data_IF_730720792185
#
_entry.id   IF_730720792185
#
_cell.length_a   1.000
_cell.length_b   1.000
_cell.length_c   1.000
_cell.angle_alpha   90.00
_cell.angle_beta   90.00
_cell.angle_gamma   90.00
#
_symmetry.space_group_name_H-M   'P 1'
#
loop_
_entity.id
_entity.type
_entity.pdbx_description
1 polymer ?
#
# COMPACT_ATOMS: atom_id res chain seq x y z
N UNK A 1 -8.49 -12.08 -0.92
CA UNK A 1 -7.92 -11.14 -0.77
C UNK A 1 -9.54 -10.07 -1.31
N UNK A 2 -9.31 -8.98 0.02
CA UNK A 2 -10.01 -7.91 -0.58
C UNK A 2 -9.51 -6.62 -0.72
N UNK A 3 -9.84 -6.39 -2.22
CA UNK A 3 -8.86 -4.99 -2.82
C UNK A 3 -7.82 -5.97 -3.92
N UNK A 4 -7.75 -6.90 -4.00
CA UNK A 4 -6.98 -8.16 -5.05
C UNK A 4 -6.73 -7.48 -6.39
N UNK A 5 -7.52 -6.75 -6.99
CA UNK A 5 -7.38 -6.39 -8.13
C UNK A 5 -6.48 -5.07 -8.49
N UNK A 6 -5.84 -4.16 -7.33
CA UNK A 6 -5.32 -3.10 -7.25
C UNK A 6 -3.76 -3.83 -7.45
N UNK A 7 -2.80 -2.63 -7.41
CA UNK A 7 -1.47 -3.02 -7.63
C UNK A 7 -0.97 -3.81 -6.58
N UNK A 8 -0.76 -3.62 -5.20
CA UNK A 8 -0.35 -4.65 -4.24
C UNK A 8 -1.10 -5.96 -4.45
N UNK A 9 -2.18 -5.98 -4.65
CA UNK A 9 -2.54 -7.03 -4.31
C UNK A 9 -2.19 -8.39 -5.89
N UNK A 10 -2.33 -7.56 -6.61
CA UNK A 10 -1.49 -8.15 -8.04
C UNK A 10 -0.85 -9.04 -7.73
N UNK A 11 0.39 -8.78 -7.12
CA UNK A 11 1.96 -9.01 -6.66
C UNK A 11 1.65 -10.57 -5.46
N UNK A 12 0.27 -9.95 -4.72
CA UNK A 12 0.39 -10.95 -3.84
C UNK A 12 -0.83 -12.31 -4.45
N UNK A 13 -0.83 -11.86 -5.63
CA UNK A 13 -1.94 -13.26 -6.47
C UNK A 13 -0.69 -13.91 -6.97
N UNK A 14 0.51 -13.23 -7.84
CA UNK A 14 1.68 -13.77 -8.21
C UNK A 14 2.42 -15.21 -7.33
N UNK A 15 2.38 -14.29 -5.99
CA UNK A 15 3.46 -14.74 -5.33
C UNK A 15 2.79 -15.93 -4.24
N UNK A 16 1.41 -16.10 -4.21
CA UNK A 16 0.46 -17.16 -3.81
C UNK A 16 0.42 -18.26 -4.73
N UNK A 17 0.11 -17.53 -6.07
CA UNK A 17 -0.02 -18.93 -6.81
C UNK A 17 0.72 -19.48 -6.90
N UNK A 18 2.26 -18.88 -7.01
CA UNK A 18 3.54 -19.89 -7.38
C UNK A 18 3.39 -20.84 -6.31
N UNK A 19 2.92 -20.63 -4.74
CA UNK A 19 3.07 -21.67 -3.88
C UNK A 19 2.59 -22.43 -4.18
N UNK A 20 2.83 -23.86 -4.69
CA UNK A 20 1.85 -25.22 -4.81
C UNK A 20 0.89 -25.62 -3.19
N UNK A 21 1.41 -24.64 -2.51
CA UNK A 21 0.85 -25.38 -1.11
C UNK A 21 -1.15 -24.82 -0.98
N UNK A 22 -0.59 -23.75 -1.36
CA UNK A 22 -2.33 -22.43 -1.90
C UNK A 22 -3.26 -23.23 -2.75
N UNK A 23 -4.12 -23.59 -2.00
CA UNK A 23 -4.74 -24.43 -2.65
C UNK A 23 -6.34 -23.77 -3.69
N UNK A 24 -6.61 -22.35 -2.84
CA UNK A 24 -7.43 -21.35 -3.28
C UNK A 24 -6.73 -20.21 -3.05
N UNK A 25 -7.05 -19.31 -4.43
CA UNK A 25 -6.96 -17.79 -4.11
C UNK A 25 -8.20 -17.10 -4.75
N UNK A 26 -9.02 -16.16 -4.03
CA UNK A 26 -10.09 -15.42 -4.27
C UNK A 26 -9.68 -14.14 -4.11
N UNK A 27 -9.83 -13.39 -5.27
CA UNK A 27 -10.05 -11.91 -4.92
C UNK A 27 -11.10 -11.39 -5.00
N UNK A 28 -11.25 -10.41 -4.48
CA UNK A 28 -13.28 -9.74 -3.93
C UNK A 28 -12.91 -8.21 -4.40
N UNK A 29 -13.08 -7.26 -5.29
CA UNK A 29 -12.65 -6.18 -5.46
C UNK A 29 -13.93 -5.40 -6.57
N UNK A 30 -14.30 -3.98 -6.32
CA UNK A 30 -15.35 -3.67 -7.03
C UNK A 30 -14.98 -2.97 -8.37
N UNK A 31 -13.09 -2.92 -8.30
CA UNK A 31 -12.40 -2.03 -9.77
C UNK A 31 -12.91 -0.98 -9.37
N UNK A 32 -13.11 0.13 -8.45
CA UNK A 32 -13.06 1.19 -8.53
C UNK A 32 -11.43 1.77 -8.55
N UNK A 33 -10.48 1.21 -8.41
CA UNK A 33 -9.23 1.49 -8.80
C UNK A 33 -8.45 0.09 -9.61
N UNK A 34 -9.01 -1.04 -9.23
CA UNK A 34 -8.05 -2.37 -9.93
C UNK A 34 -8.42 -2.26 -11.20
N UNK A 35 -7.57 -3.19 -11.81
CA UNK A 35 -7.27 -3.36 -12.89
C UNK A 35 -7.25 -4.80 -13.61
N UNK A 36 -8.28 -5.29 -14.69
CA UNK A 36 -8.40 -6.94 -15.47
C UNK A 36 -7.06 -7.43 -15.79
N UNK A 37 -6.02 -6.60 -16.05
CA UNK A 37 -4.98 -6.70 -16.49
C UNK A 37 -3.84 -7.00 -15.52
N UNK A 38 -4.03 -6.58 -13.78
CA UNK A 38 -3.24 -6.88 -12.85
C UNK A 38 -3.62 -8.27 -13.09
N UNK A 39 -4.10 -9.31 -13.00
CA UNK A 39 -4.60 -10.50 -12.58
C UNK A 39 -4.93 -11.67 -13.82
N UNK A 40 -5.17 -11.10 -15.02
CA UNK A 40 -5.72 -11.69 -16.45
C UNK A 40 -4.95 -12.98 -16.87
N UNK A 41 -3.45 -12.71 -16.60
CA UNK A 41 -2.76 -13.87 -16.50
C UNK A 41 -3.11 -15.16 -15.85
N UNK A 42 -3.71 -15.17 -14.47
CA UNK A 42 -3.85 -15.86 -13.65
C UNK A 42 -5.46 -16.76 -13.96
N UNK A 43 -6.09 -16.17 -15.19
CA UNK A 43 -7.81 -17.34 -15.20
C UNK A 43 -8.12 -18.17 -15.88
N UNK A 44 -6.45 -18.99 -16.16
CA UNK A 44 -6.19 -20.14 -16.35
C UNK A 44 -6.08 -21.50 -15.34
N UNK A 45 -5.66 -20.59 -14.15
CA UNK A 45 -4.99 -21.51 -12.78
C UNK A 45 -6.47 -21.72 -12.48
N UNK A 46 -6.96 -23.02 -12.48
CA UNK A 46 -8.05 -23.31 -11.22
C UNK A 46 -8.25 -22.92 -9.86
N UNK A 47 -7.16 -22.35 -9.23
CA UNK A 47 -6.98 -21.91 -7.87
C UNK A 47 -7.33 -20.83 -7.65
N UNK A 48 -7.37 -20.11 -9.11
CA UNK A 48 -7.92 -18.61 -8.97
C UNK A 48 -9.43 -18.44 -9.32
N UNK A 49 -9.99 -17.88 -8.59
CA UNK A 49 -11.08 -16.64 -8.85
C UNK A 49 -11.30 -14.90 -8.42
N UNK A 50 -11.70 -15.00 -9.13
CA UNK A 50 -12.02 -13.45 -9.10
C UNK A 50 -13.19 -13.33 -9.48
N UNK A 51 -13.62 -12.30 -7.92
CA UNK A 51 -14.90 -11.69 -7.58
C UNK A 51 -15.12 -10.58 -7.70
N UNK A 52 -15.88 -9.78 -9.06
CA UNK A 52 -16.29 -8.36 -8.40
C UNK A 52 -17.20 -7.79 -8.04
N UNK A 53 -17.44 -7.30 -6.62
CA UNK A 53 -18.02 -7.14 -6.16
C UNK A 53 -17.55 -5.54 -5.22
N UNK A 54 -18.39 -5.44 -4.35
CA UNK A 54 -18.29 -4.12 -3.20
C UNK A 54 -18.20 -4.78 -1.70
N UNK A 55 -17.56 -4.40 -0.93
CA UNK A 55 -16.98 -4.92 0.45
C UNK A 55 -18.64 -4.40 1.67
N UNK A 56 -18.77 -3.62 0.63
CA UNK A 56 -20.09 -3.11 1.43
C UNK A 56 -21.24 -3.78 2.02
N UNK A 57 -21.68 -4.83 0.71
CA UNK A 57 -22.87 -6.06 0.89
C UNK A 57 -22.04 -7.00 1.94
N UNK A 58 -22.06 -7.19 3.03
CA UNK A 58 -21.55 -7.99 3.82
C UNK A 58 -22.37 -9.75 3.84
N UNK A 59 -23.15 -9.90 3.50
CA UNK A 59 -23.58 -11.04 3.16
C UNK A 59 -22.86 -11.50 1.83
N UNK A 60 -22.57 -10.63 0.92
CA UNK A 60 -21.93 -11.74 -0.34
C UNK A 60 -20.37 -11.73 0.18
N UNK A 61 -20.16 -10.98 0.81
CA UNK A 61 -18.30 -10.69 0.96
C UNK A 61 -18.20 -11.73 2.43
N UNK A 62 -19.40 -12.18 2.79
CA UNK A 62 -19.49 -13.06 4.27
C UNK A 62 -19.13 -14.44 3.44
N UNK A 63 -20.41 -14.94 2.16
CA UNK A 63 -19.94 -15.90 1.15
C UNK A 63 -18.91 -16.34 0.58
N UNK A 64 -18.40 -15.14 -0.09
CA UNK A 64 -16.63 -15.66 -0.69
C UNK A 64 -15.81 -15.70 -0.04
N UNK A 65 -15.85 -15.43 1.53
CA UNK A 65 -14.69 -15.51 2.74
C UNK A 65 -14.84 -17.56 2.85
N UNK A 66 -16.16 -17.54 3.00
CA UNK A 66 -16.43 -18.97 3.60
C UNK A 66 -15.40 -19.95 2.73
N UNK A 67 -14.82 -21.21 3.70
CA UNK A 67 -13.36 -21.80 3.51
C UNK A 67 -12.13 -21.48 2.97
N UNK A 68 -12.36 -19.99 3.23
CA UNK A 68 -10.67 -19.46 3.20
C UNK A 68 -9.89 -19.43 4.36
N UNK A 69 -8.73 -19.52 4.71
CA UNK A 69 -8.08 -19.80 6.07
C UNK A 69 -7.50 -18.44 6.21
N UNK A 70 -7.35 -17.24 5.11
CA UNK A 70 -6.84 -16.21 5.57
C UNK A 70 -7.12 -15.24 4.47
N UNK A 71 -7.47 -13.87 5.01
CA UNK A 71 -7.75 -13.01 4.34
C UNK A 71 -6.78 -11.62 4.91
N UNK A 72 -6.19 -11.52 3.22
CA UNK A 72 -5.72 -10.39 3.06
C UNK A 72 -6.49 -8.91 2.26
N UNK A 73 -6.27 -7.66 3.63
CA UNK A 73 -6.90 -7.00 3.33
C UNK A 73 -6.44 -5.65 3.06
N UNK A 74 -7.05 -5.16 1.67
CA UNK A 74 -5.85 -4.20 0.89
C UNK A 74 -6.79 -3.00 0.28
N UNK A 75 -8.29 -3.59 0.40
CA UNK A 75 -9.66 -2.46 0.29
C UNK A 75 -9.05 -1.23 0.86
N UNK A 76 -9.18 0.18 0.29
CA UNK A 76 -9.14 1.03 1.10
C UNK A 76 -9.40 2.45 -0.22
N UNK A 77 -9.43 3.64 0.22
CA UNK A 77 -10.00 4.86 -0.66
C UNK A 77 -8.16 4.61 -1.49
N UNK A 78 -8.36 4.73 -2.80
CA UNK A 78 -6.76 4.90 -3.49
C UNK A 78 -6.68 6.20 -3.52
N UNK A 79 -7.39 6.99 -3.32
CA UNK A 79 -7.03 8.67 -3.86
C UNK A 79 -7.11 9.53 -3.04
N UNK A 80 -5.48 9.38 -1.84
CA UNK A 80 -5.97 10.04 -0.65
C UNK A 80 -5.99 11.83 -0.53
N UNK A 81 -5.84 11.94 -1.65
CA UNK A 81 -6.17 13.42 -1.83
C UNK A 81 -7.78 14.06 -1.86
N UNK A 82 -8.45 13.33 -2.47
CA UNK A 82 -9.99 13.37 -2.57
C UNK A 82 -10.85 13.70 -1.57
N UNK A 83 -9.93 13.42 -0.14
CA UNK A 83 -10.73 13.40 1.10
C UNK A 83 -10.71 15.15 1.19
N UNK A 84 -9.87 15.83 1.10
CA UNK A 84 -9.81 17.59 0.88
C UNK A 84 -11.12 17.77 0.49
N UNK A 85 -11.84 17.36 -0.20
CA UNK A 85 -13.23 17.92 -1.09
C UNK A 85 -14.18 16.87 -0.53
N UNK A 86 -13.94 15.58 -0.18
CA UNK A 86 -15.06 14.54 0.14
C UNK A 86 -14.80 13.75 1.55
N UNK A 87 -14.68 14.30 2.64
CA UNK A 87 -14.11 14.00 3.71
C UNK A 87 -14.68 12.55 4.31
N UNK A 88 -15.63 12.28 4.26
CA UNK A 88 -16.52 11.41 4.37
C UNK A 88 -15.79 9.71 3.43
N UNK A 89 -14.90 9.94 2.35
CA UNK A 89 -14.87 8.95 1.57
C UNK A 89 -13.64 8.01 2.14
N UNK A 90 -12.75 8.43 3.29
CA UNK A 90 -12.25 7.39 4.22
C UNK A 90 -13.10 6.76 4.96
N UNK A 91 -13.58 7.18 6.27
CA UNK A 91 -14.82 6.38 6.66
C UNK A 91 -15.65 5.50 5.92
N UNK A 92 -16.05 5.66 4.49
CA UNK A 92 -16.88 4.63 3.75
C UNK A 92 -15.97 3.87 2.92
N UNK A 93 -14.73 4.07 2.16
CA UNK A 93 -14.21 3.41 1.49
C UNK A 93 -12.45 2.88 2.57
N UNK A 94 -12.51 3.05 3.60
CA UNK A 94 -11.61 2.51 4.99
C UNK A 94 -11.93 1.89 6.03
N UNK A 95 -12.88 2.73 6.43
CA UNK A 95 -13.20 2.09 7.97
C UNK A 95 -14.63 1.07 8.12
N UNK A 96 -15.60 1.63 7.46
CA UNK A 96 -16.48 0.70 7.22
C UNK A 96 -16.34 -0.40 6.55
N UNK A 97 -15.22 -0.94 5.72
CA UNK A 97 -14.82 -1.73 4.96
C UNK A 97 -14.42 -2.61 5.91
N UNK A 98 -13.23 -2.28 6.82
CA UNK A 98 -12.53 -2.94 7.26
C UNK A 98 -13.13 -3.60 8.77
N UNK A 99 -14.48 -2.67 8.99
CA UNK A 99 -15.75 -3.69 9.88
C UNK A 99 -16.28 -4.78 9.33
N UNK A 100 -16.74 -3.94 7.89
CA UNK A 100 -17.64 -5.04 7.21
C UNK A 100 -16.49 -6.59 7.33
N UNK A 101 -14.80 -6.38 6.74
CA UNK A 101 -14.13 -7.63 6.74
C UNK A 101 -14.15 -8.56 8.03
N UNK A 102 -14.03 -7.95 9.26
CA UNK A 102 -13.74 -8.45 10.60
C UNK A 102 -14.97 -9.18 10.92
N UNK A 103 -16.28 -8.47 10.44
CA UNK A 103 -17.43 -8.84 11.10
C UNK A 103 -17.90 -10.40 10.12
N UNK A 104 -17.32 -10.26 8.49
CA UNK A 104 -17.70 -11.10 7.81
C UNK A 104 -16.54 -12.26 7.63
N UNK A 105 -15.55 -12.20 8.50
CA UNK A 105 -14.69 -13.40 8.98
C UNK A 105 -15.14 -13.78 9.92
N UNK A 106 -15.50 -13.52 11.03
CA UNK A 106 -16.36 -13.61 12.56
C UNK A 106 -17.44 -14.51 11.58
N UNK A 107 -18.18 -14.00 11.35
CA UNK A 107 -19.66 -15.04 10.55
C UNK A 107 -19.13 -15.93 9.79
N UNK A 108 -17.99 -16.02 9.33
CA UNK A 108 -18.16 -17.32 8.15
C UNK A 108 -16.52 -18.08 8.93
N UNK A 109 -16.64 -17.96 10.39
CA UNK A 109 -15.15 -18.45 11.05
C UNK A 109 -13.64 -18.69 10.17
N UNK A 110 -13.36 -17.48 9.64
CA UNK A 110 -12.25 -17.15 8.85
C UNK A 110 -11.43 -16.44 9.72
N UNK A 111 -9.90 -16.76 10.30
CA UNK A 111 -9.57 -16.41 11.54
C UNK A 111 -8.74 -15.12 11.18
N UNK A 112 -7.72 -15.94 10.15
CA UNK A 112 -6.72 -14.93 10.04
C UNK A 112 -6.55 -13.44 9.18
N UNK A 113 -5.99 -12.94 9.61
CA UNK A 113 -6.27 -11.27 8.60
C UNK A 113 -4.80 -10.73 8.55
N UNK A 114 -4.15 -10.24 7.42
CA UNK A 114 -3.01 -9.30 7.32
C UNK A 114 -3.80 -7.97 6.68
N UNK A 115 -3.55 -7.24 7.68
CA UNK A 115 -4.07 -5.50 6.90
C UNK A 115 -3.05 -4.59 6.43
N UNK A 116 -3.22 -3.89 5.21
CA UNK A 116 -2.58 -2.93 4.78
C UNK A 116 -2.86 -2.02 5.23
N UNK A 117 -2.29 -1.66 6.90
CA UNK A 117 -2.43 -0.30 7.52
C UNK A 117 -1.17 1.02 6.32
N UNK A 118 -1.18 1.94 7.15
CA UNK A 118 0.47 2.87 6.74
C UNK A 118 0.74 3.67 8.07
N UNK A 119 1.47 4.74 7.49
CA UNK A 119 2.62 5.47 8.34
C UNK A 119 2.17 6.70 8.60
N UNK A 120 0.67 7.29 7.91
CA UNK A 120 -0.16 7.88 7.83
C UNK A 120 -0.74 7.77 9.81
N UNK A 121 -1.38 6.97 10.44
CA UNK A 121 -1.59 6.67 11.79
C UNK A 121 -0.87 7.35 12.59
N UNK A 122 0.51 7.50 12.46
CA UNK A 122 1.29 8.14 13.02
C UNK A 122 1.55 9.54 13.57
N UNK A 123 0.55 10.25 12.16
CA UNK A 123 0.61 11.75 12.24
C UNK A 123 2.05 12.25 11.53
N UNK A 124 1.97 13.79 11.99
CA UNK A 124 3.27 14.57 12.16
C UNK A 124 4.26 14.23 12.83
N UNK A 125 5.15 13.91 13.10
CA UNK A 125 6.24 13.63 14.10
C UNK A 125 8.16 14.10 13.65
N UNK A 126 8.17 15.01 12.28
CA UNK A 126 9.23 15.09 11.68
C UNK A 126 10.36 14.51 11.92
N UNK A 127 11.26 14.40 11.87
CA UNK A 127 12.70 13.50 11.79
C UNK A 127 12.65 12.20 12.62
N UNK A 128 11.57 12.14 13.92
CA UNK A 128 11.55 11.45 14.69
C UNK A 128 11.80 9.72 14.37
N UNK A 129 12.11 9.23 14.42
CA UNK A 129 12.27 7.74 14.15
C UNK A 129 11.04 6.82 14.95
N UNK A 130 10.26 6.49 13.79
CA UNK A 130 9.09 5.76 14.88
C UNK A 130 8.88 4.33 14.91
N UNK A 131 8.56 3.48 16.28
CA UNK A 131 8.78 2.10 16.33
C UNK A 131 7.14 1.94 16.56
N UNK A 132 6.69 0.68 16.50
CA UNK A 132 5.05 0.69 16.18
C UNK A 132 4.39 0.49 17.83
N UNK A 133 5.38 0.57 19.25
CA UNK A 133 4.89 0.94 19.96
C UNK A 133 4.50 2.46 20.42
N UNK A 134 5.14 3.61 19.54
CA UNK A 134 4.67 4.83 19.74
C UNK A 134 3.36 5.06 20.45
N UNK A 135 2.94 5.87 20.70
CA UNK A 135 1.45 6.92 21.31
C UNK A 135 1.65 7.83 22.32
N UNK A 136 0.84 8.06 22.14
CA UNK A 136 -0.71 7.92 21.49
C UNK A 136 -0.47 8.12 19.95
N UNK A 137 -1.41 7.61 19.29
CA UNK A 137 -1.45 7.95 17.46
C UNK A 137 -2.25 9.07 17.53
N UNK A 138 -2.03 10.15 16.14
CA UNK A 138 -2.67 11.13 16.08
C UNK A 138 -2.45 11.47 14.55
N UNK A 139 -2.90 10.70 13.54
CA UNK A 139 -3.17 10.63 12.65
C UNK A 139 -3.90 12.38 12.12
N UNK A 140 -3.01 12.88 11.26
CA UNK A 140 -3.59 14.33 10.34
C UNK A 140 -4.19 14.69 9.57
N UNK A 141 -4.66 13.31 8.76
CA UNK A 141 -5.59 13.02 7.69
C UNK A 141 -6.40 11.90 8.16
N UNK A 142 -7.37 12.05 7.27
CA UNK A 142 -8.81 11.19 7.08
C UNK A 142 -8.23 9.77 6.97
N UNK A 143 -7.85 9.70 6.31
CA UNK A 143 -7.05 8.47 5.34
C UNK A 143 -6.20 8.00 6.77
N UNK A 144 -4.89 8.34 7.39
CA UNK A 144 -4.85 7.67 8.44
C UNK A 144 -5.47 7.68 9.76
N UNK A 145 -6.69 8.46 9.66
CA UNK A 145 -7.84 7.77 10.74
C UNK A 145 -8.21 6.91 10.41
N UNK A 146 -9.03 6.56 8.95
CA UNK A 146 -9.39 5.30 9.21
C UNK A 146 -8.77 4.04 8.97
N UNK A 147 -6.97 3.87 8.68
CA UNK A 147 -6.31 3.15 8.85
C UNK A 147 -5.91 2.68 10.45
N UNK A 148 -5.82 3.98 11.18
CA UNK A 148 -6.00 3.57 12.84
C UNK A 148 -7.66 3.18 13.16
N UNK A 149 -8.51 3.58 13.14
CA UNK A 149 -9.69 2.78 12.96
C UNK A 149 -9.67 1.30 12.52
N UNK A 150 -9.46 1.26 11.65
CA UNK A 150 -9.23 -0.42 10.59
C UNK A 150 -8.14 -1.13 11.81
N UNK A 151 -6.93 -0.39 12.12
CA UNK A 151 -6.00 -1.03 13.42
C UNK A 151 -7.07 -1.75 14.66
N UNK A 152 -7.80 -0.56 15.22
CA UNK A 152 -8.69 -0.83 16.35
C UNK A 152 -9.64 -1.69 16.40
N UNK A 153 -10.10 -1.90 15.24
CA UNK A 153 -11.01 -2.56 15.13
C UNK A 153 -10.64 -4.44 14.98
N UNK A 154 -9.83 -4.51 13.97
CA UNK A 154 -9.04 -5.82 14.16
C UNK A 154 -8.55 -6.09 15.53
N UNK A 155 -7.90 -5.27 16.14
CA UNK A 155 -7.42 -5.49 17.59
C UNK A 155 -8.36 -5.88 18.43
N UNK A 156 -9.61 -5.18 18.51
CA UNK A 156 -10.67 -5.61 19.15
C UNK A 156 -11.39 -7.20 18.50
N UNK A 157 -11.42 -7.28 17.73
CA UNK A 157 -12.11 -8.50 17.45
C UNK A 157 -11.18 -9.66 17.20
N UNK A 158 -9.79 -9.56 17.50
CA UNK A 158 -8.72 -10.67 17.85
C UNK A 158 -8.84 -10.95 19.20
N UNK A 159 -9.08 -10.09 19.98
CA UNK A 159 -9.54 -10.39 21.75
C UNK A 159 -10.99 -10.81 21.87
N UNK A 160 -11.71 -10.17 21.51
CA UNK A 160 -13.27 -10.78 21.99
C UNK A 160 -13.74 -11.91 21.05
N UNK A 161 -12.79 -12.45 19.61
CA UNK A 161 -13.88 -13.09 19.08
C UNK A 161 -12.42 -13.99 18.32
N UNK A 162 -11.31 -14.36 19.15
CA UNK A 162 -10.21 -15.11 18.45
C UNK A 162 -9.64 -14.64 17.37
N UNK A 163 -9.81 -13.77 16.66
CA UNK A 163 -9.41 -13.47 15.35
C UNK A 163 -7.40 -13.64 15.36
N UNK A 164 -6.48 -13.58 14.80
CA UNK A 164 -5.41 -13.29 14.62
C UNK A 164 -5.07 -12.25 13.97
N UNK A 165 -4.57 -11.16 14.05
CA UNK A 165 -4.34 -10.18 13.47
C UNK A 165 -2.76 -9.08 13.47
N UNK A 166 -3.02 -9.52 12.06
CA UNK A 166 -1.14 -8.53 11.47
C UNK A 166 -1.45 -7.58 10.95
N UNK A 167 -1.10 -6.27 11.08
CA UNK A 167 -1.36 -5.38 10.87
C UNK A 167 0.20 -4.33 10.31
N UNK A 168 0.12 -4.18 9.12
CA UNK A 168 1.44 -3.84 8.56
C UNK A 168 1.41 -2.22 7.91
N UNK A 169 2.23 -1.14 8.83
CA UNK A 169 2.42 0.00 8.25
C UNK A 169 3.01 0.42 7.27
N UNK A 170 2.93 0.31 6.19
CA UNK A 170 3.72 0.61 5.12
C UNK A 170 4.52 2.21 5.10
N UNK A 171 5.39 1.85 5.19
CA UNK A 171 6.15 3.15 3.77
C UNK A 171 5.75 3.49 2.62
N UNK A 172 6.43 4.25 1.63
CA UNK A 172 5.49 3.96 0.22
C UNK A 172 5.78 3.17 -0.89
N UNK A 173 5.14 2.27 -0.94
CA UNK A 173 5.14 1.17 -1.84
C UNK A 173 5.29 1.39 -3.40
N UNK A 174 5.96 0.94 -4.35
CA UNK A 174 6.44 1.53 -5.08
C UNK A 174 6.54 -0.21 -5.97
N UNK A 175 6.30 0.03 -7.31
CA UNK A 175 7.02 -1.31 -8.13
C UNK A 175 6.13 -1.42 -9.57
N UNK A 176 6.34 -2.54 -10.19
CA UNK A 176 5.14 -2.96 -11.11
C UNK A 176 3.70 -2.93 -11.02
N UNK A 177 3.07 -2.27 -12.09
CA UNK A 177 1.30 -2.56 -12.09
C UNK A 177 1.13 -0.91 -11.49
N UNK A 178 2.32 -0.39 -10.22
CA UNK A 178 1.76 1.09 -9.84
C UNK A 178 0.84 1.62 -11.41
N UNK A 179 -0.62 2.32 -10.21
CA UNK A 179 -1.22 2.89 -11.52
C UNK A 179 -1.22 4.39 -10.12
N UNK A 180 -0.60 4.78 -9.07
CA UNK A 180 -0.68 6.04 -9.13
C UNK A 180 0.65 6.83 -8.28
N UNK A 181 0.95 7.41 -7.87
CA UNK A 181 1.92 8.40 -7.29
C UNK A 181 3.41 8.78 -8.00
N UNK A 182 4.55 9.44 -6.97
CA UNK A 182 5.23 10.32 -7.62
C UNK A 182 5.66 9.93 -8.58
N UNK A 183 6.40 8.37 -8.71
CA UNK A 183 7.31 7.98 -9.75
C UNK A 183 6.44 8.44 -11.27
N UNK A 184 5.28 7.59 -11.42
CA UNK A 184 3.66 7.48 -12.15
C UNK A 184 4.18 9.16 -12.61
N UNK A 185 3.65 10.26 -11.59
CA UNK A 185 3.22 11.48 -12.04
C UNK A 185 4.71 11.89 -13.08
N UNK A 186 5.65 12.11 -12.08
CA UNK A 186 6.55 12.28 -12.80
C UNK A 186 7.49 11.94 -14.30
N UNK A 187 7.19 10.62 -14.33
CA UNK A 187 7.36 9.88 -15.81
C UNK A 187 6.19 10.64 -16.37
N UNK A 188 5.01 10.75 -16.60
CA UNK A 188 3.86 11.34 -17.37
C UNK A 188 4.10 12.44 -17.90
N UNK A 189 4.69 13.16 -16.66
CA UNK A 189 5.21 14.91 -16.66
C UNK A 189 5.98 15.17 -18.05
N UNK A 190 7.17 14.52 -17.82
CA UNK A 190 8.02 14.22 -18.34
C UNK A 190 8.31 13.53 -19.86
N UNK A 191 7.65 12.70 -19.62
CA UNK A 191 7.38 12.03 -21.33
C UNK A 191 6.13 13.27 -22.20
N UNK A 192 5.33 13.71 -21.41
CA UNK A 192 4.55 15.12 -22.18
C UNK A 192 5.52 16.20 -21.96
N UNK A 193 6.23 16.72 -21.00
CA UNK A 193 6.76 17.84 -21.60
C UNK A 193 8.36 17.71 -21.20
N UNK A 194 9.48 17.08 -21.89
CA UNK A 194 10.78 17.07 -21.34
C UNK A 194 11.86 18.31 -20.86
N UNK A 195 10.65 19.81 -20.84
CA UNK A 195 11.85 20.18 -20.70
C UNK A 195 11.56 20.96 -19.54
N UNK A 196 10.59 21.08 -18.85
CA UNK A 196 10.24 21.01 -17.09
C UNK A 196 9.38 20.12 -16.29
N UNK A 197 9.59 19.65 -14.80
CA UNK A 197 9.11 19.39 -14.33
C UNK A 197 8.14 19.93 -13.13
N UNK A 198 6.79 19.79 -12.58
CA UNK A 198 6.24 20.74 -11.55
C UNK A 198 6.57 19.76 -10.60
N UNK A 199 6.94 20.40 -8.97
CA UNK A 199 6.74 20.01 -8.14
C UNK A 199 6.05 20.31 -6.93
N UNK A 200 5.44 19.43 -6.50
CA UNK A 200 4.96 19.99 -5.11
C UNK A 200 5.27 20.29 -3.96
N UNK A 201 5.03 21.41 -3.06
CA UNK A 201 6.04 21.75 -1.82
C UNK A 201 7.54 22.24 -2.38
N UNK A 202 8.24 22.18 -1.79
CA UNK A 202 9.61 22.64 -1.70
C UNK A 202 10.79 21.66 -2.27
N UNK A 203 10.08 20.36 -2.22
CA UNK A 203 10.73 19.18 -2.80
C UNK A 203 11.67 18.47 -1.82
N UNK A 204 11.79 19.15 -0.61
CA UNK A 204 12.71 18.46 0.54
C UNK A 204 11.51 17.61 1.90
N UNK A 205 10.08 17.03 1.10
CA UNK A 205 9.23 16.63 1.63
C UNK A 205 10.50 14.67 1.52
N UNK A 206 10.39 14.13 2.83
CA UNK A 206 11.44 13.14 2.69
C UNK A 206 11.07 11.80 3.09
N UNK A 207 10.88 10.78 2.49
CA UNK A 207 10.05 9.42 2.67
C UNK A 207 10.63 8.16 2.11
N UNK A 208 10.49 7.33 2.93
CA UNK A 208 10.92 5.29 2.24
C UNK A 208 10.25 4.81 1.61
N UNK A 209 10.87 4.78 0.61
CA UNK A 209 9.78 4.06 -0.89
C UNK A 209 10.20 2.52 -0.50
N UNK A 210 9.68 1.85 -0.77
CA UNK A 210 9.96 0.22 -0.62
C UNK A 210 8.83 -0.59 -1.49
N UNK A 211 10.00 -1.07 -2.33
CA UNK A 211 9.88 -2.21 -3.43
C UNK A 211 8.52 -3.34 -3.02
N UNK A 212 7.26 -3.59 -3.91
CA UNK A 212 6.35 -3.92 -3.62
C UNK A 212 7.01 -5.51 -3.51
N UNK A 213 8.02 -6.46 -3.94
CA UNK A 213 8.38 -7.54 -3.65
C UNK A 213 8.60 -7.87 -2.28
N UNK A 214 9.22 -7.00 -1.75
CA UNK A 214 9.96 -6.52 -0.44
C UNK A 214 8.97 -6.84 0.77
N UNK A 215 7.53 -5.77 0.13
CA UNK A 215 6.20 -5.80 0.85
C UNK A 215 5.33 -7.15 1.26
N UNK A 216 5.55 -7.81 -0.21
CA UNK A 216 5.33 -9.26 -0.25
C UNK A 216 5.47 -10.48 0.98
N UNK A 217 6.74 -10.28 0.41
CA UNK A 217 7.44 -10.81 1.52
C UNK A 217 7.88 -10.45 3.05
N UNK A 218 7.80 -9.80 3.13
CA UNK A 218 7.86 -8.96 5.33
C UNK A 218 6.37 -9.15 5.60
N UNK A 219 5.25 -9.28 4.48
CA UNK A 219 4.04 -9.53 5.01
C UNK A 219 4.15 -11.05 5.48
N UNK A 220 4.30 -12.34 4.16
CA UNK A 220 4.44 -13.24 4.16
C UNK A 220 5.44 -14.12 5.47
N UNK A 221 6.65 -13.43 5.36
CA UNK A 221 7.45 -14.19 6.20
C UNK A 221 7.00 -13.28 7.93
N UNK A 222 6.56 -12.80 7.92
CA UNK A 222 5.81 -11.76 9.45
C UNK A 222 4.53 -13.07 9.96
N UNK A 223 3.81 -12.80 9.16
CA UNK A 223 2.66 -13.96 9.23
C UNK A 223 3.15 -15.30 9.75
N UNK A 224 4.16 -15.91 9.11
CA UNK A 224 4.69 -17.11 9.20
C UNK A 224 5.34 -17.62 10.11
N UNK A 225 5.94 -16.18 11.26
CA UNK A 225 6.77 -16.03 12.23
C UNK A 225 6.29 -15.82 13.61
N UNK A 226 5.48 -14.64 13.19
CA UNK A 226 4.63 -13.99 14.62
C UNK A 226 3.87 -14.96 15.44
N UNK A 227 4.24 -14.41 16.38
CA UNK A 227 3.04 -15.33 17.67
C UNK A 227 1.70 -14.20 18.21
N UNK A 228 1.25 -14.58 19.07
CA UNK A 228 -0.14 -13.81 19.35
C UNK A 228 -1.27 -13.82 18.65
N UNK A 229 -2.17 -12.88 19.18
CA UNK A 229 -3.90 -12.36 18.44
C UNK A 229 -3.12 -11.46 17.69
N UNK A 230 -2.78 -10.22 17.99
CA UNK A 230 -2.73 -9.29 17.41
C UNK A 230 -1.02 -8.62 17.54
N UNK A 231 -0.58 -8.25 16.36
CA UNK A 231 0.50 -7.54 16.19
C UNK A 231 0.80 -6.85 15.08
N UNK A 232 1.21 -5.36 15.26
CA UNK A 232 1.49 -4.47 14.14
C UNK A 232 3.03 -4.39 13.71
N UNK A 233 3.57 -4.28 12.32
CA UNK A 233 4.89 -4.20 12.31
C UNK A 233 4.99 -3.20 11.02
N UNK A 234 5.88 -1.84 11.48
CA UNK A 234 6.33 -0.72 10.84
C UNK A 234 7.21 -1.70 9.10
N UNK A 235 6.57 -1.82 8.25
CA UNK A 235 7.33 -2.06 6.72
C UNK A 235 7.74 -1.17 5.86
N UNK A 236 9.34 -1.23 6.01
CA UNK A 236 10.26 0.11 5.17
C UNK A 236 11.44 -0.14 4.93
N UNK A 237 12.02 0.49 4.22
CA UNK A 237 13.60 -0.17 3.58
C UNK A 237 14.88 0.57 4.65
N UNK A 238 14.29 1.30 5.81
CA UNK A 238 15.07 2.28 6.36
C UNK A 238 15.95 3.46 6.14
N UNK A 239 15.61 3.46 4.63
CA UNK A 239 16.78 4.89 4.15
C UNK A 239 15.65 5.79 3.44
N UNK A 240 15.89 6.83 3.50
CA UNK A 240 15.29 8.15 2.86
C UNK A 240 15.56 8.58 1.81
N UNK A 241 14.41 9.12 1.16
CA UNK A 241 14.60 10.10 -0.05
C UNK A 241 13.85 11.24 -0.32
N UNK A 242 14.40 12.01 -0.88
CA UNK A 242 13.64 13.33 -0.96
C UNK A 242 12.77 13.53 -1.93
N UNK A 243 11.41 14.54 -2.49
CA UNK A 243 11.00 14.56 -3.75
C UNK A 243 11.62 15.02 -4.63
N UNK A 244 12.69 15.87 -4.63
CA UNK A 244 14.09 16.33 -5.23
C UNK A 244 15.18 14.97 -5.52
N UNK A 245 15.20 14.54 -5.19
CA UNK A 245 16.04 13.19 -5.61
C UNK A 245 15.18 11.84 -6.47
N UNK A 246 13.73 11.93 -6.05
CA UNK A 246 12.72 11.52 -6.62
C UNK A 246 12.64 11.93 -8.25
N UNK A 247 12.68 13.24 -8.57
CA UNK A 247 12.66 13.79 -9.74
C UNK A 247 14.33 13.90 -10.61
N UNK A 248 15.11 13.63 -10.00
CA UNK A 248 16.56 13.46 -10.55
C UNK A 248 16.60 11.86 -11.02
N UNK A 249 16.10 10.81 -10.00
CA UNK A 249 15.54 9.80 -10.56
C UNK A 249 14.75 9.26 -12.26
N UNK A 250 13.65 10.35 -11.71
CA UNK A 250 12.49 10.31 -12.80
C UNK A 250 13.23 10.70 -14.04
N UNK A 251 13.86 11.80 -14.28
CA UNK A 251 14.56 12.04 -15.24
C UNK A 251 15.62 11.29 -16.11
N UNK A 252 16.68 10.60 -15.41
CA UNK A 252 17.36 10.01 -15.58
C UNK A 252 16.57 8.34 -16.50
N UNK A 253 15.28 8.05 -16.20
CA UNK A 253 14.78 6.98 -15.88
C UNK A 253 14.34 7.24 -17.48
N UNK A 254 13.34 8.17 -17.94
CA UNK A 254 13.28 8.80 -19.40
C UNK A 254 14.18 9.33 -20.34
N UNK A 255 15.52 9.28 -19.70
CA UNK A 255 16.72 9.44 -20.73
C UNK A 255 17.18 10.78 -20.79
N UNK A 256 16.68 11.64 -20.07
CA UNK A 256 16.89 13.61 -19.92
C UNK A 256 18.18 13.32 -19.23
N UNK A 257 18.68 14.66 -19.68
CA UNK A 257 20.13 15.03 -18.89
C UNK A 257 19.04 15.75 -17.51
N UNK A 258 20.54 16.21 -16.77
CA UNK A 258 19.43 16.84 -15.62
C UNK A 258 19.39 18.40 -15.73
N UNK A 259 20.23 18.88 -16.35
CA UNK A 259 20.79 20.39 -17.07
C UNK A 259 19.36 20.91 -18.10
N UNK A 260 18.67 19.77 -18.78
CA UNK A 260 17.93 20.49 -19.62
C UNK A 260 16.62 20.03 -19.06
N UNK A 261 16.14 20.06 -17.93
CA UNK A 261 15.15 19.91 -17.34
C UNK A 261 15.02 20.95 -16.19
N UNK A 262 14.07 22.18 -16.80
CA UNK A 262 13.83 22.70 -15.63
C UNK A 262 12.92 22.81 -14.06
N UNK A 263 13.04 21.91 -12.98
CA UNK A 263 12.40 21.97 -11.50
C UNK A 263 11.83 22.97 -11.56
N UNK A 264 10.06 23.46 -11.17
CA UNK A 264 9.42 23.91 -10.82
C UNK A 264 8.99 23.56 -9.75
N UNK A 265 9.20 24.49 -8.62
CA UNK A 265 8.69 24.08 -7.50
C UNK A 265 7.58 25.14 -7.24
N UNK A 266 6.06 24.14 -6.08
CA UNK A 266 5.09 24.86 -5.81
C UNK A 266 5.39 26.11 -4.32
N UNK A 267 6.10 25.35 -3.82
CA UNK A 267 6.55 26.43 -2.56
C UNK A 267 5.66 25.37 -1.17
N UNK A 268 6.23 26.00 -0.53
CA UNK A 268 5.94 25.58 1.05
C UNK A 268 6.46 23.77 1.59
N UNK A 269 6.13 23.39 2.74
CA UNK A 269 7.00 22.07 2.85
C UNK A 269 6.12 20.76 2.69
N UNK A 270 5.07 21.18 2.33
CA UNK A 270 3.89 19.79 2.51
C UNK A 270 3.50 20.50 0.59
N UNK A 271 3.34 18.65 0.38
CA UNK A 271 2.85 18.28 -0.87
C UNK A 271 1.41 18.98 -1.28
N UNK A 272 0.27 18.72 0.01
CA UNK A 272 -0.96 18.47 -0.26
C UNK A 272 -1.68 18.80 1.34
N UNK A 273 -2.94 19.10 1.30
CA UNK A 273 -3.30 19.17 2.57
C UNK A 273 -3.38 18.31 3.34
N UNK A 274 -2.79 17.61 4.91
CA UNK A 274 -2.76 16.68 5.60
C UNK A 274 -1.26 15.74 4.78
N UNK A 275 -0.91 16.31 3.79
CA UNK A 275 0.80 15.30 3.77
C UNK A 275 1.68 15.35 5.26
N UNK A 276 2.26 14.35 5.68
CA UNK A 276 3.16 13.96 6.49
C UNK A 276 4.47 14.53 5.43
N UNK A 277 5.37 15.27 5.77
CA UNK A 277 6.37 15.99 4.85
C UNK A 277 7.56 14.97 5.40
N UNK A 278 7.79 14.70 6.32
CA UNK A 278 9.06 13.45 6.76
C UNK A 278 8.04 12.62 7.65
N UNK A 279 8.74 11.27 7.47
CA UNK A 279 8.24 9.87 8.33
C UNK A 279 9.72 8.97 8.07
N UNK A 280 10.03 8.67 9.16
CA UNK A 280 11.07 8.32 9.94
C UNK A 280 10.21 6.48 10.57
N UNK A 281 10.11 5.65 9.72
CA UNK A 281 9.73 4.36 10.49
C UNK A 281 11.09 3.56 10.99
N UNK A 282 10.85 3.18 12.44
CA UNK A 282 11.63 2.13 12.96
C UNK A 282 11.03 1.04 12.63
N UNK A 283 12.19 -0.18 12.02
CA UNK A 283 11.49 -1.29 11.27
C UNK A 283 12.43 -2.68 11.97
N UNK A 284 12.69 -2.59 13.39
CA UNK A 284 13.92 -3.15 14.02
C UNK A 284 12.98 -4.67 14.65
N UNK A 285 11.32 -4.37 14.80
CA UNK A 285 10.63 -5.19 15.29
C UNK A 285 10.63 -6.23 13.93
N UNK A 286 10.22 -5.81 13.00
CA UNK A 286 10.45 -7.03 11.42
C UNK A 286 11.35 -7.80 11.24
N UNK A 287 12.19 -6.40 11.16
CA UNK A 287 14.42 -7.59 11.12
C UNK A 287 14.35 -8.44 12.23
N UNK A 288 14.12 -8.24 13.45
CA UNK A 288 14.14 -9.18 14.35
C UNK A 288 13.32 -10.81 14.15
N UNK A 289 12.35 -10.50 12.99
CA UNK A 289 11.74 -11.98 12.56
C UNK A 289 13.03 -12.43 11.69
N UNK A 290 13.44 -11.68 11.15
CA UNK A 290 14.63 -12.20 10.12
C UNK A 290 14.21 -11.73 8.81
N UNK A 291 13.66 -10.64 8.60
CA UNK A 291 13.50 -10.49 6.88
C UNK A 291 14.23 -8.72 6.89
N UNK A 292 14.90 -8.78 5.74
CA UNK A 292 15.02 -7.42 5.51
C UNK A 292 15.15 -7.50 3.78
N UNK A 293 14.44 -5.75 3.32
CA UNK A 293 14.36 -5.52 2.33
C UNK A 293 16.13 -5.85 1.22
N UNK A 294 15.54 -6.14 0.03
CA UNK A 294 16.49 -6.10 -1.15
C UNK A 294 16.99 -4.76 -1.56
N UNK A 295 16.07 -3.58 -1.53
CA UNK A 295 16.29 -2.54 -2.35
C UNK A 295 15.76 -1.74 -0.97
N UNK A 296 16.94 -0.74 -1.69
CA UNK A 296 17.06 0.46 -1.22
C UNK A 296 15.58 1.51 -1.66
N UNK A 297 15.31 2.60 -1.54
CA UNK A 297 14.43 3.65 -2.20
C UNK A 297 14.40 3.82 -3.14
N UNK A 298 15.99 4.90 -3.50
CA UNK A 298 16.45 4.88 -4.78
C UNK A 298 16.31 4.07 -6.29
N UNK A 299 16.60 2.63 -5.54
CA UNK A 299 16.48 1.70 -6.26
C UNK A 299 14.98 0.93 -6.77
N UNK A 300 14.27 1.01 -5.77
CA UNK A 300 13.31 0.53 -5.36
C UNK A 300 12.13 1.27 -6.75
N UNK A 301 11.97 2.77 -6.62
CA UNK A 301 11.74 3.85 -7.19
C UNK A 301 12.40 3.48 -8.81
N UNK A 302 13.70 3.35 -8.90
CA UNK A 302 13.75 3.46 -9.97
C UNK A 302 13.34 2.25 -10.91
N UNK A 303 13.57 0.93 -10.00
CA UNK A 303 12.59 0.02 -10.88
C UNK A 303 11.05 0.22 -11.06
N UNK A 304 10.42 0.74 -10.32
CA UNK A 304 9.26 0.87 -10.60
C UNK A 304 9.21 2.05 -11.43
N UNK A 305 9.73 3.04 -12.08
CA UNK A 305 9.72 4.12 -13.23
C UNK A 305 9.86 3.67 -14.71
N UNK A 306 11.13 2.33 -14.38
CA UNK A 306 11.08 1.62 -15.97
C UNK A 306 10.09 0.55 -16.02
N UNK A 307 9.54 -0.08 -15.03
CA UNK A 307 8.38 -0.83 -15.66
C UNK A 307 7.07 0.27 -15.78
N UNK A 308 6.73 1.26 -14.89
CA UNK A 308 6.07 2.07 -15.80
C UNK A 308 5.41 2.72 -16.70
N UNK A 309 7.46 2.86 -17.24
CA UNK A 309 7.41 3.69 -18.78
C UNK A 309 7.04 2.40 -19.60
N UNK A 310 7.48 0.72 -19.20
CA UNK A 310 7.18 0.20 -20.40
C UNK A 310 5.69 0.13 -20.29
N UNK A 311 4.88 0.20 -19.16
CA UNK A 311 3.65 0.03 -19.25
C UNK A 311 2.90 1.35 -20.10
N UNK A 312 3.56 2.52 -20.11
CA UNK A 312 2.82 3.64 -20.97
C UNK A 312 3.28 3.01 -22.33
N UNK A 313 4.53 2.96 -22.88
CA UNK A 313 4.73 2.27 -24.24
C UNK A 313 3.59 1.31 -24.90
N UNK A 314 3.14 0.54 -23.76
CA UNK A 314 2.18 -0.87 -24.10
C UNK A 314 1.07 -0.40 -24.12
N UNK A 315 0.50 1.18 -23.77
CA UNK A 315 -0.70 1.34 -23.69
C UNK A 315 -1.78 0.96 -22.67
N UNK A 316 -1.22 0.32 -21.63
CA UNK A 316 -1.68 -0.20 -19.90
C UNK A 316 -2.20 0.95 -18.93
N UNK A 317 -1.21 1.91 -19.10
CA UNK A 317 -1.30 2.90 -18.26
C UNK A 317 -1.64 4.23 -19.22
#
# INVERSE_FOLDING_TARGET
MVGGAGFIGSHFADRLLADPQVKALTIYDNYSSGRKWHHEHHQGDPRFKAVRADVKNLDHLRQAMSGHDVVIHLASNPDIARAATEPQIDFNEGTLLTNNVVEAMRLCGCRRILYASGSGVYGDLGEVEIGEDHGPLTPISTYGASKLAGEALISAYCHMFGLYGRVFRFGNVVGPRQTHGVGLDFVRALLADPGSLSIMGDGQQSKSYIHIDDVVEAVLHADARCAGPYNAFNVATGDYITVREIAGIAIKCVGLAADEVILKYSGGERGWKGDVPVVRLDTKRIRSLGWQCRYLSGEALRRSMMSIIADIRSGRL
#
